data_IF_878734461523
#
_entry.id   IF_878734461523
#
_cell.length_a   1.000
_cell.length_b   1.000
_cell.length_c   1.000
_cell.angle_alpha   90.00
_cell.angle_beta   90.00
_cell.angle_gamma   90.00
#
_symmetry.space_group_name_H-M   'P 1'
#
loop_
_entity.id
_entity.type
_entity.pdbx_description
1 polymer ?
#
# COMPACT_ATOMS: atom_id res chain seq x y z
N UNK A 1 14.13 6.58 25.75
CA UNK A 1 13.97 7.99 25.94
C UNK A 1 13.84 8.22 24.34
N UNK A 2 12.47 8.58 23.93
CA UNK A 2 12.14 8.82 22.57
C UNK A 2 12.78 10.27 21.73
N UNK A 3 12.68 10.51 20.66
CA UNK A 3 13.12 11.55 20.07
C UNK A 3 12.32 12.00 19.06
N UNK A 4 10.96 12.46 19.04
CA UNK A 4 9.95 12.87 18.89
C UNK A 4 10.54 13.96 17.76
N UNK A 5 10.41 13.40 16.23
CA UNK A 5 10.59 14.46 14.96
C UNK A 5 8.78 14.66 14.43
N UNK A 6 8.12 15.56 15.19
CA UNK A 6 7.00 16.34 14.70
C UNK A 6 7.10 16.99 13.52
N UNK A 7 6.82 16.64 12.42
CA UNK A 7 6.49 17.24 11.20
C UNK A 7 5.55 18.03 10.71
N UNK A 8 5.47 19.43 10.91
CA UNK A 8 4.34 20.58 10.77
C UNK A 8 3.10 20.20 10.19
N UNK A 9 1.91 20.12 10.36
CA UNK A 9 1.38 20.50 9.49
C UNK A 9 0.36 22.15 9.07
N UNK A 10 1.02 21.98 7.74
CA UNK A 10 0.57 23.11 6.95
C UNK A 10 -0.84 23.47 6.62
N UNK A 11 -1.12 24.79 7.45
CA UNK A 11 -2.66 24.99 7.04
C UNK A 11 -2.63 26.12 6.53
N UNK A 12 -3.40 25.44 5.27
CA UNK A 12 -3.51 26.45 4.37
C UNK A 12 -5.07 27.24 4.25
N UNK A 13 -4.35 28.47 5.05
CA UNK A 13 -5.25 29.78 5.68
C UNK A 13 -5.61 30.46 4.50
N UNK A 14 -7.49 30.46 4.45
CA UNK A 14 -7.72 31.23 3.59
C UNK A 14 -7.43 32.56 3.34
N UNK A 15 -7.12 33.21 2.33
CA UNK A 15 -6.95 34.57 2.14
C UNK A 15 -7.85 35.38 1.89
N UNK A 16 -9.05 35.54 2.60
CA UNK A 16 -10.24 36.35 2.38
C UNK A 16 -9.35 38.14 1.88
N UNK A 17 -9.67 38.50 0.79
CA UNK A 17 -9.03 39.65 0.49
C UNK A 17 -10.41 40.19 0.53
N UNK A 18 -11.20 41.12 1.30
CA UNK A 18 -11.57 42.40 1.09
C UNK A 18 -10.96 43.06 0.32
N UNK A 19 -11.91 43.78 -1.09
CA UNK A 19 -11.33 45.06 -1.59
C UNK A 19 -12.86 45.72 -1.72
N UNK A 20 -12.89 46.57 -0.89
CA UNK A 20 -14.36 47.41 -0.71
C UNK A 20 -13.43 48.65 -1.48
N UNK A 21 -14.34 49.43 -2.35
CA UNK A 21 -14.37 51.11 -2.42
C UNK A 21 -14.41 51.24 -4.28
N UNK A 22 -14.76 52.05 -4.78
CA UNK A 22 -15.93 53.58 -4.48
C UNK A 22 -16.35 53.94 -5.58
N UNK A 23 -17.32 54.12 -6.33
CA UNK A 23 -18.12 54.66 -7.44
C UNK A 23 -17.10 55.37 -8.44
N UNK A 24 -17.20 54.78 -9.85
CA UNK A 24 -17.65 56.09 -11.12
C UNK A 24 -18.55 55.35 -12.09
N UNK A 25 -20.02 55.34 -11.50
CA UNK A 25 -21.31 55.35 -12.77
C UNK A 25 -20.43 56.28 -14.18
N UNK A 26 -19.57 55.94 -15.26
CA UNK A 26 -19.65 56.49 -16.06
C UNK A 26 -21.02 56.40 -17.12
N UNK A 27 -21.40 57.00 -17.54
CA UNK A 27 -22.97 57.18 -18.06
C UNK A 27 -22.02 57.34 -19.08
N UNK A 28 -21.53 56.06 -20.02
CA UNK A 28 -21.52 56.41 -21.58
C UNK A 28 -22.14 56.88 -22.47
N UNK A 29 -21.85 58.21 -22.68
CA UNK A 29 -23.39 58.78 -23.58
C UNK A 29 -23.10 58.26 -25.02
N UNK A 30 -24.57 57.49 -25.40
CA UNK A 30 -24.45 57.00 -26.71
C UNK A 30 -24.23 58.09 -27.59
N UNK A 31 -23.84 58.06 -28.60
CA UNK A 31 -23.83 59.19 -29.52
C UNK A 31 -24.92 59.16 -30.04
N UNK A 32 -25.61 59.80 -30.12
CA UNK A 32 -26.96 60.34 -31.02
C UNK A 32 -26.51 59.68 -32.31
N UNK A 33 -27.55 59.97 -32.85
CA UNK A 33 -27.91 59.38 -34.71
C UNK A 33 -27.10 60.24 -35.66
N UNK A 34 -26.69 59.77 -36.79
CA UNK A 34 -26.88 60.68 -37.59
C UNK A 34 -28.22 60.44 -38.45
N UNK A 35 -29.40 61.39 -38.23
CA UNK A 35 -30.87 60.85 -39.07
C UNK A 35 -30.62 60.69 -40.49
N UNK A 36 -30.81 59.25 -41.02
CA UNK A 36 -30.91 59.27 -42.01
C UNK A 36 -32.09 59.93 -42.61
N UNK A 37 -31.91 61.08 -43.81
CA UNK A 37 -32.58 61.53 -44.14
C UNK A 37 -33.40 60.88 -45.18
N UNK A 38 -34.81 60.60 -45.17
CA UNK A 38 -35.73 59.82 -45.29
C UNK A 38 -35.80 60.55 -47.28
N UNK A 39 -34.81 60.52 -48.32
CA UNK A 39 -34.89 60.65 -49.38
C UNK A 39 -36.28 59.47 -49.57
N UNK A 40 -37.48 59.73 -50.62
CA UNK A 40 -38.20 59.35 -50.95
C UNK A 40 -37.82 59.20 -52.06
N UNK A 41 -37.04 58.40 -53.03
CA UNK A 41 -36.55 57.73 -54.07
C UNK A 41 -37.19 56.23 -54.25
N UNK A 42 -38.21 56.24 -55.40
CA UNK A 42 -38.10 55.13 -55.97
C UNK A 42 -37.13 54.47 -55.91
N UNK A 43 -37.10 53.26 -55.69
CA UNK A 43 -36.84 51.87 -56.45
C UNK A 43 -36.63 50.36 -55.52
N UNK A 44 -37.36 49.59 -55.99
CA UNK A 44 -38.28 48.33 -55.05
C UNK A 44 -37.15 47.15 -55.16
N UNK A 45 -35.99 47.52 -55.16
CA UNK A 45 -34.39 46.32 -54.56
C UNK A 45 -33.80 46.45 -53.15
N UNK A 46 -33.74 46.98 -52.82
CA UNK A 46 -32.97 46.99 -51.52
C UNK A 46 -33.39 46.10 -50.18
N UNK A 47 -34.44 45.69 -50.05
CA UNK A 47 -34.92 44.74 -48.77
C UNK A 47 -34.26 43.59 -48.28
N UNK A 48 -33.98 42.96 -49.46
CA UNK A 48 -33.37 41.84 -49.92
C UNK A 48 -31.73 41.48 -49.26
N UNK A 49 -30.75 43.21 -49.79
CA UNK A 49 -29.69 42.74 -49.21
C UNK A 49 -29.63 43.16 -47.34
N UNK A 50 -30.43 43.81 -47.27
CA UNK A 50 -30.65 44.40 -45.44
C UNK A 50 -30.78 43.09 -45.18
N UNK A 51 -31.53 42.04 -45.02
CA UNK A 51 -32.02 40.41 -44.81
C UNK A 51 -31.11 39.57 -44.92
N UNK A 52 -30.24 39.47 -45.78
CA UNK A 52 -29.06 38.81 -45.97
C UNK A 52 -27.79 38.84 -45.43
N UNK A 53 -27.47 40.88 -45.19
CA UNK A 53 -26.78 40.85 -44.13
C UNK A 53 -26.65 40.43 -42.45
N UNK A 54 -28.00 40.48 -42.48
CA UNK A 54 -28.67 40.19 -41.08
C UNK A 54 -28.44 38.69 -40.88
N UNK A 55 -28.58 37.70 -41.99
CA UNK A 55 -28.53 36.43 -42.08
C UNK A 55 -27.05 35.79 -42.14
N UNK A 56 -26.41 36.92 -42.76
CA UNK A 56 -24.44 36.39 -42.57
C UNK A 56 -24.20 36.33 -40.98
N UNK A 57 -24.90 38.05 -40.47
CA UNK A 57 -24.28 38.14 -38.54
C UNK A 57 -24.71 37.01 -38.59
N UNK A 58 -26.23 36.29 -38.20
CA UNK A 58 -26.12 35.40 -37.60
C UNK A 58 -25.71 33.84 -37.50
N UNK A 59 -25.71 33.76 -39.03
CA UNK A 59 -24.48 32.17 -39.73
C UNK A 59 -22.76 32.54 -38.97
N UNK A 60 -22.66 33.88 -38.76
CA UNK A 60 -20.91 33.97 -38.05
C UNK A 60 -21.14 33.39 -36.63
N UNK A 61 -22.47 34.09 -36.27
CA UNK A 61 -22.70 34.08 -34.35
C UNK A 61 -22.69 32.40 -34.07
N UNK A 62 -23.75 31.71 -34.89
CA UNK A 62 -23.88 30.40 -34.80
C UNK A 62 -22.21 29.82 -34.94
N UNK A 63 -21.75 29.80 -36.34
CA UNK A 63 -20.43 29.18 -36.04
C UNK A 63 -19.67 29.14 -35.33
N UNK A 64 -19.01 31.21 -34.75
CA UNK A 64 -18.89 30.72 -33.53
C UNK A 64 -19.28 30.04 -32.12
N UNK A 65 -20.13 29.65 -31.98
CA UNK A 65 -20.86 29.16 -30.43
C UNK A 65 -20.98 27.51 -30.92
N UNK A 66 -20.99 27.17 -32.08
CA UNK A 66 -21.05 25.69 -32.59
C UNK A 66 -19.20 25.50 -32.57
N UNK A 67 -18.18 26.53 -32.64
CA UNK A 67 -16.56 26.39 -32.38
C UNK A 67 -16.17 26.56 -30.95
N UNK A 68 -16.88 26.98 -30.32
CA UNK A 68 -16.99 26.93 -28.48
C UNK A 68 -17.48 25.59 -28.15
N UNK A 69 -18.44 25.47 -28.59
CA UNK A 69 -19.17 24.17 -28.12
C UNK A 69 -18.47 22.74 -28.32
N UNK A 70 -17.63 22.91 -29.17
CA UNK A 70 -16.95 21.75 -29.78
C UNK A 70 -15.15 22.00 -29.27
N UNK A 71 -15.04 23.02 -28.72
CA UNK A 71 -13.67 22.92 -27.67
C UNK A 71 -14.21 22.29 -26.32
N UNK A 72 -15.05 23.26 -26.05
CA UNK A 72 -15.15 22.46 -24.49
C UNK A 72 -15.70 20.99 -24.39
N UNK A 73 -16.09 20.32 -25.22
CA UNK A 73 -16.51 18.74 -25.46
C UNK A 73 -15.19 18.22 -25.59
N UNK A 74 -14.21 18.61 -26.37
CA UNK A 74 -12.59 18.54 -26.75
C UNK A 74 -12.68 18.74 -25.01
N UNK A 75 -12.08 19.48 -24.33
CA UNK A 75 -11.74 19.54 -23.19
C UNK A 75 -12.43 18.77 -22.64
N UNK A 76 -13.48 18.28 -22.59
CA UNK A 76 -13.92 17.55 -21.58
C UNK A 76 -13.73 16.07 -21.35
N UNK A 77 -13.71 15.72 -22.91
CA UNK A 77 -13.13 14.64 -23.29
C UNK A 77 -11.36 14.27 -22.77
N UNK A 78 -10.83 15.21 -23.09
CA UNK A 78 -9.52 15.05 -22.60
C UNK A 78 -9.19 15.11 -21.26
N UNK A 79 -10.47 15.41 -20.52
CA UNK A 79 -10.72 15.44 -19.02
C UNK A 79 -10.61 13.99 -18.24
N UNK A 80 -11.28 13.70 -19.24
CA UNK A 80 -11.96 11.86 -19.07
C UNK A 80 -11.33 11.02 -19.26
N UNK A 81 -10.81 11.14 -20.91
CA UNK A 81 -9.86 10.06 -21.44
C UNK A 81 -8.42 10.06 -21.08
N UNK A 82 -7.96 11.44 -21.20
CA UNK A 82 -6.78 11.87 -21.07
C UNK A 82 -5.87 11.84 -22.42
N UNK A 83 -6.60 11.54 -23.68
CA UNK A 83 -6.15 11.61 -24.89
C UNK A 83 -6.83 13.12 -25.44
N UNK A 84 -5.70 13.71 -26.30
CA UNK A 84 -5.79 14.84 -27.35
C UNK A 84 -5.97 13.96 -28.66
N UNK A 85 -6.43 14.98 -29.62
CA UNK A 85 -5.87 14.79 -30.86
C UNK A 85 -4.32 14.36 -30.98
N UNK A 86 -3.61 15.88 -30.17
CA UNK A 86 -1.87 15.66 -30.97
C UNK A 86 -1.67 14.36 -29.79
N UNK A 87 -2.13 13.96 -28.67
CA UNK A 87 -1.49 12.80 -27.99
C UNK A 87 -2.19 11.41 -28.09
N UNK A 88 -3.24 10.72 -29.24
CA UNK A 88 -3.45 10.03 -30.07
C UNK A 88 -2.60 9.15 -30.05
N UNK A 89 -2.84 7.32 -28.83
CA UNK A 89 -2.10 6.47 -29.07
C UNK A 89 -2.58 5.43 -30.24
N UNK A 90 -3.45 5.99 -30.82
CA UNK A 90 -3.73 5.05 -32.19
C UNK A 90 -3.64 5.60 -33.42
N UNK A 91 -2.76 7.08 -33.55
CA UNK A 91 -2.28 8.14 -34.85
C UNK A 91 -3.89 8.19 -35.81
N UNK A 92 -4.68 8.59 -34.99
CA UNK A 92 -6.27 9.44 -35.58
C UNK A 92 -5.56 11.10 -35.69
N UNK A 93 -5.43 11.97 -37.16
CA UNK A 93 -5.78 13.18 -36.31
C UNK A 93 -6.62 13.41 -35.79
N UNK A 94 -7.88 13.00 -35.83
CA UNK A 94 -8.95 13.57 -35.32
C UNK A 94 -10.14 12.61 -34.44
N UNK A 95 -9.47 12.29 -32.93
CA UNK A 95 -9.97 11.60 -32.17
C UNK A 95 -11.10 12.05 -31.55
N UNK A 96 -11.18 13.50 -31.64
CA UNK A 96 -12.38 14.07 -30.55
C UNK A 96 -13.62 14.02 -31.64
N UNK A 97 -13.67 13.56 -32.87
CA UNK A 97 -14.71 14.61 -33.82
C UNK A 97 -15.79 12.91 -33.42
N UNK A 98 -16.93 13.16 -33.95
CA UNK A 98 -18.08 12.11 -34.17
C UNK A 98 -17.34 11.55 -35.27
N UNK A 99 -17.52 9.86 -35.29
CA UNK A 99 -17.38 9.03 -36.29
C UNK A 99 -18.67 9.31 -37.41
N UNK A 100 -18.46 9.37 -38.87
CA UNK A 100 -19.63 9.44 -39.47
C UNK A 100 -19.01 8.28 -40.50
N UNK A 101 -19.95 7.52 -40.76
CA UNK A 101 -20.09 6.56 -41.75
C UNK A 101 -20.38 7.56 -43.14
N UNK A 102 -19.54 7.93 -43.66
CA UNK A 102 -19.40 8.31 -44.63
C UNK A 102 -20.25 7.69 -46.20
N UNK A 103 -20.54 6.49 -45.94
CA UNK A 103 -20.89 5.38 -47.32
C UNK A 103 -22.54 5.32 -46.82
N UNK A 104 -23.03 5.49 -45.56
CA UNK A 104 -24.22 4.96 -45.62
C UNK A 104 -24.82 6.37 -45.55
N UNK A 105 -24.08 7.48 -45.30
CA UNK A 105 -24.85 8.72 -45.09
C UNK A 105 -24.89 9.16 -46.79
N UNK A 106 -24.05 9.12 -47.47
CA UNK A 106 -24.27 8.92 -48.98
C UNK A 106 -25.35 7.82 -49.51
N UNK A 107 -25.62 6.77 -49.17
CA UNK A 107 -26.66 5.48 -49.61
C UNK A 107 -28.09 6.21 -48.77
N UNK A 108 -28.09 7.04 -47.47
CA UNK A 108 -29.59 7.45 -47.35
C UNK A 108 -29.92 8.53 -47.52
N UNK A 109 -28.85 9.04 -48.79
CA UNK A 109 -29.25 10.54 -48.87
C UNK A 109 -29.22 11.95 -47.88
N UNK A 110 -28.79 11.66 -46.77
CA UNK A 110 -28.86 12.50 -45.75
C UNK A 110 -30.19 12.62 -45.07
N UNK A 111 -31.48 11.35 -45.79
CA UNK A 111 -32.30 11.55 -45.03
C UNK A 111 -32.28 10.56 -43.81
N UNK A 112 -30.84 10.28 -43.55
CA UNK A 112 -30.79 9.80 -41.63
C UNK A 112 -30.97 10.46 -40.98
N UNK A 113 -32.01 10.00 -39.80
CA UNK A 113 -32.85 11.02 -38.85
C UNK A 113 -31.57 11.77 -38.13
N UNK A 114 -31.01 13.00 -38.36
CA UNK A 114 -30.44 14.08 -38.22
C UNK A 114 -30.79 14.00 -36.83
N UNK A 115 -30.05 13.44 -35.97
CA UNK A 115 -30.22 13.93 -34.25
C UNK A 115 -29.49 15.51 -34.06
N UNK A 116 -30.70 15.81 -33.18
CA UNK A 116 -30.84 17.27 -33.01
C UNK A 116 -29.33 17.58 -31.77
N UNK A 117 -28.63 18.23 -32.01
CA UNK A 117 -27.04 18.43 -31.47
C UNK A 117 -27.30 18.44 -29.88
N UNK A 118 -27.94 18.80 -29.88
CA UNK A 118 -28.99 18.78 -28.04
C UNK A 118 -28.92 17.23 -27.74
N UNK A 119 -29.78 16.74 -28.44
CA UNK A 119 -29.79 15.05 -28.27
C UNK A 119 -28.36 14.00 -28.38
N UNK A 120 -27.62 14.61 -29.02
CA UNK A 120 -26.36 14.14 -29.42
C UNK A 120 -25.39 14.56 -27.83
N UNK A 121 -25.38 15.50 -27.61
CA UNK A 121 -24.24 15.53 -26.61
C UNK A 121 -25.56 15.34 -25.53
N UNK A 122 -26.62 14.83 -25.13
CA UNK A 122 -26.65 14.35 -24.09
C UNK A 122 -26.80 12.95 -24.10
N UNK A 123 -26.58 12.68 -24.32
CA UNK A 123 -26.04 10.68 -24.85
C UNK A 123 -24.71 10.49 -24.66
N UNK A 124 -23.98 11.44 -25.34
CA UNK A 124 -22.30 11.84 -24.73
C UNK A 124 -22.00 11.74 -23.70
N UNK A 125 -23.04 12.76 -22.92
CA UNK A 125 -22.63 13.06 -21.32
C UNK A 125 -23.03 11.92 -20.65
N UNK A 126 -24.43 10.90 -20.81
CA UNK A 126 -24.62 9.45 -20.15
C UNK A 126 -23.69 8.65 -20.58
N UNK A 127 -23.05 8.65 -21.58
CA UNK A 127 -21.69 7.76 -21.87
C UNK A 127 -21.08 8.09 -21.19
N UNK A 128 -20.21 9.39 -21.05
CA UNK A 128 -19.06 9.40 -20.26
C UNK A 128 -19.38 9.70 -18.69
N UNK A 129 -21.03 9.29 -18.45
CA UNK A 129 -21.08 9.12 -16.59
C UNK A 129 -20.85 7.63 -16.29
N UNK A 130 -21.10 7.12 -17.60
CA UNK A 130 -21.40 5.63 -17.86
C UNK A 130 -19.86 4.67 -17.19
N UNK A 131 -19.03 5.44 -18.14
CA UNK A 131 -18.03 5.03 -18.30
C UNK A 131 -17.07 5.88 -17.02
N UNK A 132 -17.17 6.52 -16.21
CA UNK A 132 -16.64 7.09 -15.35
C UNK A 132 -17.21 6.32 -13.69
N UNK A 133 -18.75 6.00 -14.22
CA UNK A 133 -18.93 5.05 -12.55
C UNK A 133 -18.62 3.79 -13.03
N UNK A 134 -18.27 2.93 -14.25
CA UNK A 134 -18.14 1.59 -14.37
C UNK A 134 -16.40 1.94 -13.83
N UNK A 135 -15.13 2.99 -14.36
CA UNK A 135 -14.17 3.41 -13.76
C UNK A 135 -13.90 3.27 -12.07
N UNK A 136 -15.03 3.99 -11.46
CA UNK A 136 -14.65 4.56 -9.89
C UNK A 136 -15.18 2.92 -9.19
N UNK A 137 -16.29 2.29 -9.73
CA UNK A 137 -15.99 0.59 -9.93
C UNK A 137 -14.96 -0.23 -9.76
N UNK A 138 -14.30 -0.06 -11.06
CA UNK A 138 -12.81 -0.76 -10.94
C UNK A 138 -11.84 -0.63 -10.21
N UNK A 139 -12.03 0.75 -9.22
CA UNK A 139 -11.00 1.70 -8.64
C UNK A 139 -11.38 1.08 -7.13
N UNK A 140 -12.55 1.14 -6.51
CA UNK A 140 -12.95 0.58 -5.64
C UNK A 140 -12.55 -0.95 -5.45
N UNK A 141 -12.88 -1.50 -6.19
CA UNK A 141 -12.33 -2.82 -6.26
C UNK A 141 -11.38 -3.76 -6.27
N UNK A 142 -10.42 -3.21 -6.47
CA UNK A 142 -8.99 -2.56 -6.39
C UNK A 142 -8.10 -2.16 -5.39
N UNK A 143 -8.98 -1.26 -4.70
CA UNK A 143 -8.81 -0.80 -3.25
C UNK A 143 -8.97 -1.63 -2.43
N UNK A 144 -10.69 -2.31 -2.30
CA UNK A 144 -10.95 -2.89 -1.64
C UNK A 144 -10.10 -4.36 -1.71
N UNK A 145 -9.60 -5.07 -2.77
CA UNK A 145 -8.94 -6.27 -2.89
C UNK A 145 -7.57 -5.70 -2.25
N UNK A 146 -6.56 -4.61 -2.72
CA UNK A 146 -5.48 -4.12 -1.98
C UNK A 146 -5.30 -4.10 -0.59
N UNK A 147 -6.52 -3.63 -0.31
CA UNK A 147 -7.22 -3.38 1.26
C UNK A 147 -6.58 -4.85 1.86
N UNK A 148 -7.44 -5.80 1.40
CA UNK A 148 -7.83 -7.76 2.02
C UNK A 148 -6.48 -8.19 1.44
N UNK A 149 -5.57 -7.65 0.33
CA UNK A 149 -4.41 -8.37 0.46
C UNK A 149 -3.22 -7.78 1.30
N UNK A 150 -2.99 -6.58 1.43
CA UNK A 150 -2.21 -6.32 2.94
C UNK A 150 -2.90 -6.54 3.98
N UNK A 151 -3.58 -6.75 4.49
CA UNK A 151 -4.38 -7.45 5.74
C UNK A 151 -3.95 -9.02 5.55
N UNK A 152 -3.82 -9.67 4.69
CA UNK A 152 -3.66 -11.03 4.56
C UNK A 152 -2.25 -11.26 4.40
N UNK A 153 -1.12 -10.08 3.83
CA UNK A 153 0.33 -9.93 4.15
C UNK A 153 0.22 -9.50 5.77
N UNK A 154 -0.13 -9.21 6.44
CA UNK A 154 0.08 -8.50 7.69
C UNK A 154 0.26 -9.50 8.82
N UNK A 155 -0.91 -10.65 8.06
CA UNK A 155 -1.71 -11.40 8.88
C UNK A 155 -0.13 -12.74 8.40
N UNK A 156 0.15 -13.36 7.72
CA UNK A 156 0.93 -13.95 6.92
C UNK A 156 2.57 -13.92 7.63
N UNK A 157 2.65 -12.84 8.01
CA UNK A 157 4.28 -12.42 8.03
C UNK A 157 3.62 -12.89 9.91
N UNK A 158 2.66 -11.94 10.60
CA UNK A 158 2.68 -12.38 12.22
C UNK A 158 2.41 -14.18 12.34
N UNK A 159 1.42 -14.72 11.41
CA UNK A 159 1.83 -16.63 11.68
C UNK A 159 3.13 -16.59 11.33
N UNK A 160 4.13 -16.26 10.94
CA UNK A 160 5.37 -16.52 10.43
C UNK A 160 6.24 -16.46 11.19
N UNK A 161 5.98 -15.41 12.16
CA UNK A 161 6.49 -14.71 13.48
C UNK A 161 6.52 -15.63 14.65
N UNK A 162 5.30 -15.73 14.46
CA UNK A 162 4.62 -16.69 16.05
C UNK A 162 5.39 -18.53 15.51
N UNK A 163 5.22 -18.82 14.69
CA UNK A 163 5.67 -19.62 14.29
C UNK A 163 7.20 -20.37 13.89
N UNK A 164 7.70 -19.46 13.87
CA UNK A 164 9.52 -19.06 14.25
C UNK A 164 9.71 -18.79 15.52
N UNK A 165 8.97 -18.23 16.24
CA UNK A 165 9.13 -17.93 18.05
C UNK A 165 8.87 -19.51 18.77
N UNK A 166 7.63 -19.94 18.22
CA UNK A 166 7.46 -21.22 18.60
C UNK A 166 8.51 -22.97 18.44
N UNK A 167 9.27 -22.31 16.96
CA UNK A 167 10.12 -23.54 16.50
C UNK A 167 11.37 -22.98 17.28
N UNK A 168 11.59 -21.19 17.69
CA UNK A 168 12.82 -21.22 18.49
C UNK A 168 12.95 -21.62 19.80
N UNK A 169 11.93 -21.87 20.58
CA UNK A 169 11.55 -22.34 21.89
C UNK A 169 11.57 -23.70 22.05
N UNK A 170 10.85 -24.32 20.77
CA UNK A 170 11.19 -25.82 20.83
C UNK A 170 12.96 -26.26 20.53
N UNK A 171 13.34 -25.39 19.59
CA UNK A 171 14.27 -25.95 19.76
C UNK A 171 15.73 -25.10 20.45
N UNK A 172 15.23 -24.85 21.37
CA UNK A 172 16.37 -24.39 22.84
C UNK A 172 15.89 -25.68 23.69
N UNK A 173 14.58 -25.68 23.79
CA UNK A 173 14.10 -27.25 24.67
C UNK A 173 14.83 -28.00 24.02
N UNK A 174 15.15 -28.77 22.57
CA UNK A 174 15.68 -29.88 22.54
C UNK A 174 17.57 -29.83 22.85
N UNK A 175 17.66 -28.64 22.83
CA UNK A 175 18.92 -28.02 23.11
C UNK A 175 19.67 -28.77 24.37
N UNK A 176 18.78 -28.11 25.30
CA UNK A 176 18.97 -28.19 26.83
C UNK A 176 17.97 -30.30 27.15
N UNK A 177 17.66 -30.60 26.50
CA UNK A 177 17.31 -32.19 26.78
C UNK A 177 18.55 -33.14 26.03
N UNK A 178 18.87 -32.38 24.72
CA UNK A 178 19.95 -33.28 24.26
C UNK A 178 21.45 -33.05 24.96
N UNK A 179 21.71 -32.19 25.45
CA UNK A 179 22.79 -31.79 26.17
C UNK A 179 22.66 -32.58 27.56
N UNK A 180 21.17 -32.23 28.37
CA UNK A 180 21.42 -33.39 29.56
C UNK A 180 21.58 -34.57 28.46
N UNK A 181 20.61 -35.56 28.08
CA UNK A 181 20.71 -36.56 27.54
C UNK A 181 22.72 -37.12 27.35
N UNK A 182 23.27 -36.38 26.55
CA UNK A 182 24.75 -36.35 26.02
C UNK A 182 25.50 -36.54 27.85
N UNK A 183 25.36 -35.53 28.55
CA UNK A 183 25.73 -35.75 30.15
C UNK A 183 25.77 -37.10 30.53
N UNK A 184 24.40 -37.15 30.84
CA UNK A 184 24.30 -38.44 31.25
C UNK A 184 25.33 -39.84 30.94
N UNK A 185 25.14 -39.89 29.69
CA UNK A 185 25.69 -40.73 28.56
C UNK A 185 27.32 -40.95 28.54
N UNK A 186 27.89 -39.77 28.85
CA UNK A 186 29.20 -39.72 29.38
C UNK A 186 29.82 -40.19 31.08
N UNK A 187 28.70 -39.93 31.72
CA UNK A 187 28.68 -39.83 32.93
C UNK A 187 28.43 -41.54 33.35
N UNK A 188 27.88 -42.28 32.71
CA UNK A 188 27.85 -43.39 32.28
C UNK A 188 28.92 -44.21 31.72
N UNK A 189 29.62 -43.69 30.69
CA UNK A 189 30.59 -44.57 29.82
C UNK A 189 32.09 -44.14 30.35
N UNK A 190 31.93 -43.17 31.95
CA UNK A 190 33.23 -42.80 32.68
C UNK A 190 33.78 -42.05 31.80
N UNK A 191 33.55 -41.45 30.97
CA UNK A 191 34.12 -40.11 30.07
C UNK A 191 33.51 -38.86 30.35
N UNK A 192 33.62 -38.50 31.77
CA UNK A 192 32.43 -37.61 31.91
C UNK A 192 33.97 -35.96 32.06
N UNK A 193 33.01 -34.99 31.00
CA UNK A 193 33.82 -33.80 31.13
C UNK A 193 33.37 -33.13 32.25
N UNK A 194 34.47 -31.95 32.55
CA UNK A 194 34.18 -31.30 34.12
C UNK A 194 32.89 -30.19 34.27
N UNK A 195 31.99 -30.59 33.21
CA UNK A 195 30.79 -29.72 33.24
C UNK A 195 29.81 -30.72 34.09
N UNK A 196 30.35 -32.04 33.14
CA UNK A 196 29.13 -33.44 33.60
C UNK A 196 29.29 -33.53 34.79
N UNK A 197 30.62 -33.72 35.80
CA UNK A 197 30.86 -33.80 37.06
C UNK A 197 30.37 -32.37 38.14
N UNK A 198 30.43 -31.52 37.68
CA UNK A 198 29.45 -30.44 38.06
C UNK A 198 28.29 -30.56 38.29
N UNK A 199 27.67 -30.81 36.80
CA UNK A 199 26.02 -30.99 36.77
C UNK A 199 25.60 -32.55 37.95
N UNK A 200 26.54 -33.54 38.20
CA UNK A 200 26.41 -34.39 38.40
C UNK A 200 26.19 -33.61 40.33
N UNK A 201 27.26 -33.22 41.02
CA UNK A 201 27.17 -32.88 42.06
C UNK A 201 26.12 -31.77 42.21
N UNK A 202 25.40 -31.01 41.82
CA UNK A 202 24.38 -30.11 41.73
C UNK A 202 23.51 -30.90 41.68
N UNK A 203 22.71 -31.75 41.10
CA UNK A 203 21.97 -33.07 40.57
C UNK A 203 21.82 -33.58 42.13
N UNK A 204 22.96 -34.16 42.81
CA UNK A 204 23.32 -34.75 43.81
C UNK A 204 22.86 -34.05 45.49
N UNK A 205 23.39 -32.57 45.17
CA UNK A 205 22.97 -31.81 46.39
C UNK A 205 22.58 -31.15 46.50
N UNK A 206 21.75 -30.63 45.10
CA UNK A 206 20.82 -29.57 44.80
C UNK A 206 19.23 -29.91 45.40
N UNK A 207 18.89 -31.18 45.98
CA UNK A 207 17.70 -31.15 46.25
C UNK A 207 16.47 -31.97 45.95
N UNK A 208 16.68 -31.61 44.73
CA UNK A 208 15.31 -31.47 43.48
C UNK A 208 15.24 -32.87 43.19
N UNK A 209 15.98 -34.24 42.47
CA UNK A 209 15.51 -35.09 42.01
C UNK A 209 17.02 -36.20 42.07
N UNK A 210 17.06 -36.98 42.98
CA UNK A 210 17.32 -38.60 42.90
C UNK A 210 17.92 -39.25 41.98
N UNK A 211 16.66 -39.79 41.36
CA UNK A 211 16.73 -40.45 40.54
C UNK A 211 16.40 -39.67 39.04
N UNK A 212 16.96 -39.72 37.92
CA UNK A 212 17.01 -39.56 36.98
C UNK A 212 16.69 -40.34 36.05
N UNK A 213 15.24 -40.72 35.21
CA UNK A 213 15.15 -41.30 34.31
C UNK A 213 15.72 -41.66 32.67
N UNK A 214 16.80 -42.40 32.41
CA UNK A 214 17.25 -42.47 31.14
C UNK A 214 16.23 -43.45 30.22
N UNK A 215 15.91 -43.02 29.51
CA UNK A 215 15.66 -43.95 28.63
C UNK A 215 16.62 -43.80 27.32
N UNK A 216 17.18 -45.08 26.75
CA UNK A 216 17.96 -44.89 25.37
C UNK A 216 17.13 -45.97 24.75
N UNK A 217 16.70 -46.68 23.35
CA UNK A 217 16.44 -47.26 22.52
C UNK A 217 15.03 -48.22 22.88
N UNK A 218 14.54 -47.62 23.98
CA UNK A 218 12.96 -48.42 24.15
C UNK A 218 13.36 -49.54 25.60
N UNK A 219 14.68 -49.45 26.05
CA UNK A 219 14.71 -49.77 27.43
C UNK A 219 15.12 -48.82 28.63
N UNK A 220 13.68 -49.27 29.64
CA UNK A 220 13.43 -47.96 30.28
C UNK A 220 14.82 -48.13 31.87
N UNK A 221 16.34 -47.90 31.55
CA UNK A 221 17.39 -48.16 32.35
C UNK A 221 17.05 -46.88 33.35
N UNK A 222 16.36 -46.77 34.88
CA UNK A 222 16.37 -45.99 35.08
C UNK A 222 17.61 -45.91 36.25
N UNK A 223 18.39 -44.70 36.06
CA UNK A 223 19.87 -44.90 36.50
C UNK A 223 19.74 -44.16 38.22
N UNK A 224 19.52 -44.80 39.23
CA UNK A 224 19.85 -44.26 40.77
C UNK A 224 20.89 -43.22 40.35
N UNK A 225 21.47 -41.89 40.35
CA UNK A 225 22.55 -41.51 40.30
C UNK A 225 23.22 -41.34 41.88
N UNK A 226 22.53 -42.12 42.60
CA UNK A 226 22.83 -42.62 44.02
C UNK A 226 24.00 -43.63 43.80
N UNK A 227 23.88 -44.58 42.53
CA UNK A 227 24.99 -46.20 42.07
C UNK A 227 26.29 -45.19 41.82
N UNK A 228 26.14 -43.95 40.79
CA UNK A 228 27.72 -43.70 40.34
C UNK A 228 28.46 -43.20 41.46
N UNK A 229 29.51 -43.98 41.89
CA UNK A 229 30.31 -43.64 42.69
C UNK A 229 30.56 -42.12 43.02
N UNK A 230 30.23 -41.43 43.79
CA UNK A 230 30.77 -39.95 44.26
C UNK A 230 32.01 -40.19 44.73
N UNK A 231 32.89 -39.14 44.24
CA UNK A 231 34.08 -38.52 45.03
C UNK A 231 33.94 -37.21 45.84
N UNK A 232 33.72 -37.49 46.67
CA UNK A 232 33.67 -36.30 47.67
C UNK A 232 35.03 -35.35 47.79
N UNK A 233 35.03 -34.57 46.66
CA UNK A 233 35.99 -33.75 46.27
C UNK A 233 35.50 -31.85 46.47
N UNK A 234 36.91 -31.38 46.94
CA UNK A 234 36.22 -30.12 46.79
C UNK A 234 35.87 -29.46 45.73
N UNK A 235 34.69 -28.48 45.51
CA UNK A 235 33.77 -27.89 44.44
C UNK A 235 35.23 -27.28 44.06
N UNK A 236 36.29 -26.62 44.18
CA UNK A 236 37.01 -26.79 43.63
C UNK A 236 38.32 -26.85 43.15
N UNK A 237 38.21 -28.41 43.15
CA UNK A 237 39.45 -29.22 42.51
C UNK A 237 38.95 -29.82 41.42
N UNK A 238 37.83 -29.46 40.91
CA UNK A 238 37.61 -29.96 39.84
C UNK A 238 38.03 -28.99 38.66
N UNK A 239 38.40 -27.27 39.22
CA UNK A 239 39.19 -26.43 38.29
C UNK A 239 41.18 -27.10 38.27
N UNK A 240 41.10 -27.42 39.43
CA UNK A 240 43.11 -27.60 39.50
C UNK A 240 43.55 -28.12 38.51
N UNK A 241 43.11 -29.21 38.00
CA UNK A 241 44.00 -30.34 36.97
C UNK A 241 43.34 -29.38 35.88
N UNK A 242 42.50 -28.46 35.29
CA UNK A 242 42.26 -28.10 33.99
C UNK A 242 43.43 -27.57 33.39
N UNK A 243 43.82 -27.59 31.83
CA UNK A 243 44.28 -26.26 31.06
C UNK A 243 43.41 -25.38 30.90
N UNK A 244 44.04 -24.08 30.75
CA UNK A 244 43.57 -22.42 30.35
C UNK A 244 42.14 -23.20 29.19
N UNK A 245 42.34 -23.64 27.64
CA UNK A 245 41.33 -23.50 26.71
C UNK A 245 40.03 -24.40 27.34
N UNK A 246 40.60 -25.48 27.93
CA UNK A 246 39.49 -26.43 28.65
C UNK A 246 38.61 -25.34 29.60
N UNK A 247 39.07 -24.71 30.97
CA UNK A 247 38.58 -23.75 31.63
C UNK A 247 37.87 -22.59 30.77
N UNK A 248 38.42 -21.94 29.71
CA UNK A 248 37.63 -21.36 28.78
C UNK A 248 36.26 -22.16 28.23
N UNK A 249 36.26 -23.52 27.73
CA UNK A 249 35.16 -24.13 27.14
C UNK A 249 34.15 -24.33 28.37
N UNK A 250 34.75 -24.46 29.26
CA UNK A 250 34.10 -25.02 30.80
C UNK A 250 33.27 -23.68 31.06
N UNK A 251 33.54 -22.58 30.64
CA UNK A 251 33.29 -21.35 31.11
C UNK A 251 32.24 -21.05 29.88
N UNK A 252 32.51 -20.85 28.85
CA UNK A 252 31.04 -20.82 27.90
C UNK A 252 29.90 -22.00 27.97
N UNK A 253 30.53 -23.10 28.77
CA UNK A 253 29.06 -24.15 28.61
C UNK A 253 28.35 -23.60 29.74
N UNK A 254 29.22 -23.24 30.56
CA UNK A 254 27.94 -23.04 32.12
C UNK A 254 27.14 -21.66 31.29
N UNK A 255 28.10 -20.39 30.79
CA UNK A 255 27.44 -19.32 30.25
C UNK A 255 26.04 -19.74 29.71
N UNK A 256 26.55 -20.91 28.58
CA UNK A 256 25.11 -21.59 27.44
C UNK A 256 24.35 -21.92 28.93
N UNK A 257 24.23 -23.28 29.39
CA UNK A 257 23.49 -23.49 30.28
C UNK A 257 22.97 -22.51 31.52
N UNK A 258 23.60 -21.71 31.75
CA UNK A 258 23.01 -20.53 32.77
C UNK A 258 21.70 -19.64 31.66
N UNK A 259 22.11 -19.57 30.99
CA UNK A 259 20.90 -18.78 29.67
C UNK A 259 19.81 -19.77 29.45
N UNK A 260 19.58 -21.16 28.99
CA UNK A 260 18.97 -22.13 28.89
C UNK A 260 18.06 -22.06 29.82
N UNK A 261 18.60 -22.39 31.28
CA UNK A 261 18.22 -22.48 32.47
C UNK A 261 17.49 -21.11 32.77
N UNK A 262 18.10 -19.70 32.66
CA UNK A 262 17.61 -18.59 33.12
C UNK A 262 16.08 -18.05 32.18
N UNK A 263 15.96 -18.69 31.40
CA UNK A 263 14.34 -18.91 30.93
C UNK A 263 13.79 -19.64 31.52
N UNK A 264 13.67 -20.67 32.14
CA UNK A 264 13.11 -22.07 32.47
C UNK A 264 13.65 -22.34 33.94
N UNK A 265 14.44 -21.49 34.45
CA UNK A 265 14.75 -22.24 35.59
C UNK A 265 14.48 -21.98 37.39
N UNK A 266 14.84 -23.09 38.02
CA UNK A 266 14.24 -22.70 39.48
C UNK A 266 15.24 -22.07 40.34
N UNK A 267 16.12 -21.40 39.78
CA UNK A 267 17.14 -20.90 40.51
C UNK A 267 16.87 -19.53 40.80
N UNK A 268 15.75 -18.86 40.83
CA UNK A 268 15.28 -17.13 41.19
C UNK A 268 14.88 -16.99 42.17
N UNK A 269 14.47 -18.35 43.59
CA UNK A 269 14.33 -18.22 45.05
C UNK A 269 14.90 -18.63 45.39
#
# INVERSE_FOLDING_TARGET
>A
MPRDDERPRKSKKEKKVKKEKKSKKERRKRPRSPSASDGSGSDSDGGAARQALKAMRRAEMEEKLQKKAEKRRQEKLMSTFGYTNDINPFGDSNLNGRFVWRKKEMKSGGKGKLRSLKQADAEDEAQIAEITAVRERRKRREEDLKEMDRQRQEEARQREADRHAEWAEKEEAFHLEANQTRSKIRLLEGRAEPIDILARNVLLFGGEKRTVGISYTGDTASLDISSLGVELKAPTEVFKDLSLPKLERLRGQIDEYLQLEGESGSFKD
#
